data_IF_065175906479
#
_entry.id   IF_065175906479
#
_cell.length_a   1.000
_cell.length_b   1.000
_cell.length_c   1.000
_cell.angle_alpha   90.00
_cell.angle_beta   90.00
_cell.angle_gamma   90.00
#
_symmetry.space_group_name_H-M   'P 1'
#
loop_
_entity.id
_entity.type
_entity.pdbx_description
1 polymer ?
#
# COMPACT_ATOMS: atom_id res chain seq x y z
N UNK A 1 5.41 6.00 -6.23
CA UNK A 1 6.43 6.00 -5.02
C UNK A 1 6.07 7.06 -5.22
N UNK A 2 5.51 7.91 -5.03
CA UNK A 2 5.44 9.35 -4.49
C UNK A 2 4.42 9.69 -2.90
N UNK A 3 5.41 11.07 -2.09
CA UNK A 3 4.98 10.73 -0.72
C UNK A 3 3.98 11.55 -0.59
N UNK A 4 3.23 11.93 -1.78
CA UNK A 4 1.39 12.39 -2.06
C UNK A 4 0.62 10.96 -2.22
N UNK A 5 0.82 9.70 -2.02
CA UNK A 5 0.45 8.42 -2.33
C UNK A 5 0.33 8.38 -1.07
N UNK A 6 1.05 7.85 -0.12
CA UNK A 6 1.61 7.75 1.16
C UNK A 6 0.49 8.69 2.28
N UNK A 7 0.41 10.22 1.60
CA UNK A 7 -0.44 11.21 2.57
C UNK A 7 -2.42 10.78 2.39
N UNK A 8 -2.69 10.38 0.97
CA UNK A 8 -3.95 10.12 1.15
C UNK A 8 -3.72 9.22 1.61
N UNK A 9 -3.53 7.93 2.07
CA UNK A 9 -3.83 6.45 2.49
C UNK A 9 -3.80 7.25 3.88
N UNK A 10 -3.13 7.84 4.47
CA UNK A 10 -2.80 8.37 5.86
C UNK A 10 -4.10 9.60 6.01
N UNK A 11 -4.46 10.41 4.90
CA UNK A 11 -5.55 11.01 5.01
C UNK A 11 -7.02 10.52 5.28
N UNK A 12 -7.10 9.14 4.33
CA UNK A 12 -8.24 8.24 4.19
C UNK A 12 -8.71 7.70 6.16
N UNK A 13 -7.42 7.08 6.39
CA UNK A 13 -7.74 6.05 7.74
C UNK A 13 -7.61 7.16 9.12
N UNK A 14 -7.43 8.68 8.63
CA UNK A 14 -7.82 10.12 10.04
C UNK A 14 -9.24 10.03 9.56
N UNK A 15 -10.05 9.88 8.60
CA UNK A 15 -11.27 10.02 8.44
C UNK A 15 -12.20 9.32 9.22
N UNK A 16 -13.49 9.83 9.06
CA UNK A 16 -14.67 8.96 9.77
C UNK A 16 -14.98 8.18 8.79
N UNK A 17 -14.40 8.01 7.68
CA UNK A 17 -15.05 6.74 6.79
C UNK A 17 -14.07 5.67 6.83
N UNK A 18 -12.78 5.53 7.93
CA UNK A 18 -12.28 4.54 8.07
C UNK A 18 -12.79 4.31 9.65
N UNK A 19 -13.54 4.72 10.08
CA UNK A 19 -14.16 4.59 11.48
C UNK A 19 -13.97 3.14 12.02
N UNK A 20 -14.21 2.23 11.30
CA UNK A 20 -14.14 0.78 11.25
C UNK A 20 -12.76 -0.19 10.87
N UNK A 21 -11.54 0.73 10.15
CA UNK A 21 -10.41 0.39 10.30
C UNK A 21 -9.32 0.59 10.92
N UNK A 22 -9.04 -0.30 11.54
CA UNK A 22 -7.89 -0.40 12.57
C UNK A 22 -6.96 -2.02 13.03
N UNK A 23 -5.79 -1.53 13.13
CA UNK A 23 -4.79 -2.69 13.62
C UNK A 23 -4.37 -3.51 12.33
N UNK A 24 -4.74 -3.29 11.33
CA UNK A 24 -3.66 -3.80 9.84
C UNK A 24 -3.14 -2.78 9.40
N UNK A 25 -1.89 -3.30 8.82
CA UNK A 25 -0.64 -2.53 8.00
C UNK A 25 -1.28 -2.35 6.20
N UNK A 26 -1.06 -1.33 6.00
CA UNK A 26 -1.76 -1.07 4.70
C UNK A 26 -0.19 -0.14 3.26
N UNK A 27 -0.25 -1.68 2.53
CA UNK A 27 1.00 -1.43 1.83
C UNK A 27 0.72 -0.92 0.71
N UNK A 28 1.24 0.94 0.64
CA UNK A 28 1.74 1.53 -0.32
C UNK A 28 2.57 1.50 -1.21
N UNK A 29 2.35 0.55 -1.99
CA UNK A 29 4.00 -0.05 -2.89
C UNK A 29 3.97 -0.27 -4.18
N UNK A 30 2.29 -0.14 -4.75
CA UNK A 30 2.04 -0.33 -6.31
C UNK A 30 1.92 -2.08 -6.00
N UNK A 31 1.69 -2.63 -5.32
CA UNK A 31 1.48 -3.83 -6.07
C UNK A 31 2.93 -5.05 -5.72
N UNK A 32 4.01 -4.11 -4.77
CA UNK A 32 5.05 -5.67 -5.00
C UNK A 32 4.60 -6.34 -3.97
N UNK A 33 4.37 -5.89 -3.12
CA UNK A 33 4.00 -6.92 -1.75
C UNK A 33 3.32 -7.88 -2.39
N UNK A 34 2.60 -7.70 -3.43
CA UNK A 34 1.16 -9.13 -3.81
C UNK A 34 2.09 -9.04 -5.31
N UNK A 35 3.28 -8.97 -5.84
CA UNK A 35 3.26 -9.65 -6.70
C UNK A 35 3.97 -10.86 -6.36
N UNK A 36 4.40 -11.87 -7.67
CA UNK A 36 5.21 -13.22 -7.46
C UNK A 36 6.76 -12.50 -8.25
N UNK A 37 7.64 -12.61 -7.79
CA UNK A 37 9.36 -12.46 -8.20
C UNK A 37 9.49 -13.14 -9.34
N UNK A 38 9.49 -12.23 -10.52
CA UNK A 38 9.72 -12.75 -12.04
C UNK A 38 11.70 -12.53 -11.85
N UNK A 39 11.51 -13.87 -11.88
CA UNK A 39 13.36 -14.19 -12.21
C UNK A 39 13.15 -14.34 -13.82
N UNK A 40 13.85 -13.91 -14.61
CA UNK A 40 13.83 -14.39 -15.97
C UNK A 40 15.01 -15.41 -15.39
N UNK A 41 14.72 -16.23 -16.94
CA UNK A 41 15.50 -17.22 -16.65
C UNK A 41 17.12 -16.78 -17.35
N UNK A 42 18.21 -17.38 -16.86
CA UNK A 42 19.81 -16.92 -17.08
C UNK A 42 20.00 -18.03 -18.21
N UNK A 43 20.06 -17.13 -19.13
CA UNK A 43 20.97 -17.53 -20.33
C UNK A 43 22.13 -18.47 -20.31
#
# INVERSE_FOLDING_TARGET
GAPEEIAQMALFLASDDASYVNGQAFAVDGGLSSSHPIVPPRL
#
